data_IF_618112043342
#
_entry.id   IF_618112043342
#
_cell.length_a   1.000
_cell.length_b   1.000
_cell.length_c   1.000
_cell.angle_alpha   90.00
_cell.angle_beta   90.00
_cell.angle_gamma   90.00
#
_symmetry.space_group_name_H-M   'P 1'
#
loop_
_entity.id
_entity.type
_entity.pdbx_description
1 polymer ?
#
# COMPACT_ATOMS: atom_id res chain seq x y z
N UNK A 1 -20.41 -5.80 -16.44
CA UNK A 1 -19.02 -4.86 -16.58
C UNK A 1 -18.20 -5.65 -16.28
N UNK A 2 -16.76 -6.00 -16.19
CA UNK A 2 -15.50 -6.49 -15.93
C UNK A 2 -15.01 -6.01 -14.52
N UNK A 3 -14.63 -7.33 -13.66
CA UNK A 3 -13.85 -6.29 -12.21
C UNK A 3 -12.96 -5.30 -12.82
N UNK A 4 -11.91 -5.29 -13.70
CA UNK A 4 -10.95 -4.13 -14.32
C UNK A 4 -11.55 -3.30 -14.51
N UNK A 5 -12.63 -3.03 -15.19
CA UNK A 5 -13.33 -1.95 -15.54
C UNK A 5 -13.58 -0.91 -14.59
N UNK A 6 -14.46 -1.37 -13.12
CA UNK A 6 -14.52 -1.09 -12.06
C UNK A 6 -13.72 -0.25 -11.88
N UNK A 7 -11.90 -1.41 -11.38
CA UNK A 7 -10.86 -0.72 -11.13
C UNK A 7 -10.61 0.01 -11.87
N UNK A 8 -10.57 0.21 -13.17
CA UNK A 8 -10.01 1.91 -13.83
C UNK A 8 -10.95 2.52 -13.61
N UNK A 9 -12.48 2.70 -13.84
CA UNK A 9 -13.12 4.21 -13.20
C UNK A 9 -12.57 4.54 -11.98
N UNK A 10 -12.70 3.59 -11.21
CA UNK A 10 -12.43 4.01 -9.68
C UNK A 10 -10.78 4.88 -9.69
N UNK A 11 -9.94 4.50 -10.30
CA UNK A 11 -8.91 5.47 -10.60
C UNK A 11 -9.30 6.42 -11.06
N UNK A 12 -10.20 6.36 -12.15
CA UNK A 12 -10.39 7.88 -12.74
C UNK A 12 -10.88 8.68 -11.79
N UNK A 13 -12.10 7.94 -10.75
CA UNK A 13 -12.59 8.82 -9.84
C UNK A 13 -11.61 9.02 -8.95
N UNK A 14 -10.72 8.61 -8.36
CA UNK A 14 -9.60 8.95 -7.62
C UNK A 14 -8.54 10.22 -8.32
N UNK A 15 -8.15 10.35 -9.05
CA UNK A 15 -7.62 11.25 -10.31
C UNK A 15 -8.23 12.50 -9.74
N UNK A 16 -9.86 12.60 -9.81
CA UNK A 16 -10.34 13.43 -9.95
C UNK A 16 -10.98 13.65 -8.32
N UNK A 17 -10.60 13.21 -8.04
CA UNK A 17 -10.51 13.48 -5.98
C UNK A 17 -12.03 13.24 -4.95
N UNK A 18 -12.44 11.82 -6.18
CA UNK A 18 -14.33 11.94 -5.96
C UNK A 18 -13.73 10.49 -5.34
N UNK A 19 -13.35 10.83 -4.06
CA UNK A 19 -12.68 9.68 -3.04
C UNK A 19 -14.27 8.71 -2.50
N UNK A 20 -15.40 8.72 -2.42
CA UNK A 20 -16.36 7.85 -2.51
C UNK A 20 -16.97 7.76 -3.57
N UNK A 21 -16.56 7.54 -4.72
CA UNK A 21 -17.11 7.32 -5.95
C UNK A 21 -15.88 6.48 -6.44
N UNK A 22 -14.37 6.53 -6.04
CA UNK A 22 -13.68 5.43 -6.31
C UNK A 22 -13.87 4.41 -5.32
N UNK A 23 -14.35 4.73 -4.27
CA UNK A 23 -14.29 3.44 -3.12
C UNK A 23 -15.42 2.65 -4.00
N UNK A 24 -16.22 3.01 -3.99
CA UNK A 24 -17.96 2.08 -4.89
C UNK A 24 -17.43 1.69 -6.08
N UNK A 25 -16.42 2.04 -6.96
CA UNK A 25 -15.95 1.56 -8.10
C UNK A 25 -14.84 0.20 -7.48
N UNK A 26 -13.97 0.40 -6.97
CA UNK A 26 -13.12 -0.89 -6.05
C UNK A 26 -13.70 -1.33 -5.24
N UNK A 27 -14.91 -1.27 -4.49
CA UNK A 27 -15.04 -2.58 -4.14
C UNK A 27 -16.11 -3.07 -4.93
N UNK A 28 -16.92 -2.42 -6.12
CA UNK A 28 -17.50 -3.30 -7.26
C UNK A 28 -16.41 -4.22 -8.12
N UNK A 29 -15.42 -3.15 -7.84
CA UNK A 29 -14.36 -4.49 -8.69
C UNK A 29 -13.74 -6.05 -7.80
N UNK A 30 -13.92 -5.78 -6.60
CA UNK A 30 -13.28 -6.97 -5.41
C UNK A 30 -14.91 -7.51 -5.59
N UNK A 31 -15.97 -7.50 -5.78
CA UNK A 31 -17.12 -7.92 -6.06
C UNK A 31 -17.28 -9.23 -7.34
N UNK A 32 -16.59 -7.98 -8.63
CA UNK A 32 -17.13 -8.73 -9.27
C UNK A 32 -15.56 -9.51 -9.68
N UNK A 33 -14.50 -9.73 -9.36
CA UNK A 33 -13.24 -10.22 -9.21
C UNK A 33 -13.71 -11.81 -8.83
N UNK A 34 -13.31 -12.84 -9.72
CA UNK A 34 -13.06 -14.17 -9.56
C UNK A 34 -11.44 -14.81 -9.02
N UNK A 35 -10.70 -13.80 -9.26
CA UNK A 35 -9.30 -13.94 -9.14
C UNK A 35 -8.70 -13.50 -8.45
N UNK A 36 -9.23 -12.87 -7.33
CA UNK A 36 -8.30 -12.19 -6.34
C UNK A 36 -7.69 -11.32 -6.24
N UNK A 37 -7.50 -10.60 -7.25
CA UNK A 37 -6.64 -9.41 -7.75
C UNK A 37 -6.22 -8.06 -6.67
N UNK A 38 -5.04 -7.84 -6.86
CA UNK A 38 -4.81 -7.52 -5.51
C UNK A 38 -4.62 -5.48 -5.79
N UNK A 39 -4.86 -5.02 -6.99
CA UNK A 39 -4.98 -4.00 -7.34
C UNK A 39 -6.17 -2.51 -6.74
N UNK A 40 -7.43 -3.71 -6.68
CA UNK A 40 -8.31 -3.19 -6.42
C UNK A 40 -8.20 -2.43 -4.64
N UNK A 41 -7.11 -3.02 -3.80
CA UNK A 41 -7.26 -3.27 -2.73
C UNK A 41 -6.08 -2.41 -2.11
N UNK A 42 -4.95 -2.31 -3.06
CA UNK A 42 -4.49 -1.41 -3.04
C UNK A 42 -4.82 0.05 -3.73
N UNK A 43 -5.72 0.08 -4.51
CA UNK A 43 -6.23 1.43 -4.32
C UNK A 43 -7.23 2.27 -3.97
N UNK A 44 -7.80 1.05 -2.91
CA UNK A 44 -8.74 1.64 -1.97
C UNK A 44 -7.65 1.47 -0.55
N UNK A 45 -6.92 1.49 -0.15
CA UNK A 45 -5.24 2.28 0.77
C UNK A 45 -5.24 3.33 0.45
N UNK A 46 -4.71 3.22 -0.94
CA UNK A 46 -4.40 5.15 -1.21
C UNK A 46 -5.55 5.81 -1.23
N UNK A 47 -6.96 5.40 -1.34
CA UNK A 47 -8.08 6.54 -0.73
C UNK A 47 -8.05 6.87 0.87
N UNK A 48 -8.02 5.89 1.13
CA UNK A 48 -7.89 5.84 2.98
C UNK A 48 -6.60 6.41 3.49
N UNK A 49 -5.68 6.24 2.35
CA UNK A 49 -4.51 6.99 2.96
C UNK A 49 -4.89 9.00 2.96
N UNK A 50 -5.00 9.24 1.87
CA UNK A 50 -5.71 10.52 1.14
C UNK A 50 -6.55 11.37 2.30
N UNK A 51 -7.31 10.12 3.20
CA UNK A 51 -8.19 10.64 3.96
C UNK A 51 -7.43 10.64 5.68
N UNK A 52 -6.50 10.32 5.83
CA UNK A 52 -5.80 10.22 7.10
C UNK A 52 -5.74 8.45 7.90
N UNK A 53 -6.81 8.25 7.66
CA UNK A 53 -7.16 6.77 7.89
C UNK A 53 -5.90 5.86 7.54
N UNK A 54 -4.92 5.74 8.26
CA UNK A 54 -4.00 4.95 8.00
C UNK A 54 -4.26 3.82 8.88
N UNK A 55 -5.08 3.44 9.65
CA UNK A 55 -4.71 1.96 9.59
C UNK A 55 -6.31 1.01 9.22
N UNK A 56 -6.90 1.58 8.34
CA UNK A 56 -7.40 1.52 7.02
C UNK A 56 -6.89 1.17 6.08
N UNK A 57 -5.97 2.08 5.64
CA UNK A 57 -4.89 2.11 4.34
C UNK A 57 -4.22 0.83 4.27
N UNK A 58 -3.68 0.58 5.90
CA UNK A 58 -2.63 -0.84 6.35
C UNK A 58 -3.60 -1.96 6.60
N UNK A 59 -4.83 -2.17 6.17
CA UNK A 59 -5.39 -3.36 6.20
C UNK A 59 -5.56 -3.64 4.84
N UNK A 60 -6.06 -3.01 3.98
CA UNK A 60 -6.38 -2.81 2.46
C UNK A 60 -4.69 -3.12 2.30
N UNK A 61 -3.83 -2.42 2.48
CA UNK A 61 -2.44 -2.98 1.58
C UNK A 61 -1.51 -3.82 2.17
N UNK A 62 -2.41 -4.65 3.37
CA UNK A 62 -2.22 -5.77 3.62
C UNK A 62 -2.29 -7.04 2.60
N UNK A 63 -3.85 -7.07 2.88
CA UNK A 63 -4.49 -7.60 1.44
C UNK A 63 -3.92 -7.69 0.25
N UNK A 64 -3.28 -6.53 -0.38
CA UNK A 64 -2.62 -6.68 -1.31
C UNK A 64 -1.33 -7.00 -1.87
N UNK A 65 -0.74 -7.17 -0.78
CA UNK A 65 0.94 -7.35 -0.31
C UNK A 65 0.69 -9.13 -0.05
N UNK A 66 -0.36 -9.76 0.60
CA UNK A 66 -0.79 -10.95 0.50
C UNK A 66 -0.65 -11.97 -0.12
N UNK A 67 -1.61 -11.40 -1.30
CA UNK A 67 -2.03 -11.71 -2.76
C UNK A 67 -0.74 -12.11 -3.19
N UNK A 68 -0.01 -10.39 -3.79
CA UNK A 68 1.57 -10.48 -4.30
C UNK A 68 2.55 -9.97 -3.37
N UNK A 69 2.60 -11.28 -2.64
CA UNK A 69 4.00 -10.75 -1.38
C UNK A 69 5.11 -10.64 -1.93
N UNK A 70 5.35 -10.53 -3.72
CA UNK A 70 6.95 -10.33 -4.35
C UNK A 70 6.87 -9.51 -4.95
N UNK A 71 5.53 -8.03 -5.00
CA UNK A 71 5.33 -6.92 -5.72
C UNK A 71 5.74 -5.80 -4.79
N UNK A 72 6.83 -5.74 -4.96
CA UNK A 72 7.83 -4.40 -3.86
C UNK A 72 6.89 -3.18 -4.13
N UNK A 73 6.05 -3.01 -5.31
CA UNK A 73 5.21 -1.82 -4.86
C UNK A 73 4.18 -1.50 -4.03
N UNK A 74 3.55 -2.83 -3.33
CA UNK A 74 2.75 -3.00 -2.47
C UNK A 74 3.53 -3.26 -1.48
N UNK A 75 4.71 -3.74 -0.86
CA UNK A 75 5.45 -3.67 0.25
C UNK A 75 5.65 -1.89 0.21
N UNK A 76 6.28 -1.53 -0.38
CA UNK A 76 6.55 -0.10 -0.46
C UNK A 76 5.37 0.81 0.23
N UNK A 77 4.39 0.23 -0.53
CA UNK A 77 2.83 1.24 0.25
C UNK A 77 2.48 1.25 1.47
N UNK A 78 2.68 -0.20 1.70
CA UNK A 78 2.31 -0.56 3.02
C UNK A 78 3.35 -0.10 4.03
N UNK A 79 4.63 -0.48 3.62
CA UNK A 79 5.96 0.29 4.40
C UNK A 79 5.43 1.60 5.08
N UNK A 80 5.23 2.71 3.58
CA UNK A 80 4.81 3.85 3.94
C UNK A 80 4.07 4.44 4.48
N UNK A 81 2.68 3.49 4.52
CA UNK A 81 1.32 3.58 5.47
C UNK A 81 1.52 3.29 7.13
N UNK A 82 2.40 2.38 7.12
CA UNK A 82 3.19 1.68 8.69
C UNK A 82 3.55 3.25 9.48
N UNK A 83 4.83 3.61 8.05
CA UNK A 83 5.75 4.98 9.00
C UNK A 83 4.60 5.82 9.29
N UNK A 84 3.77 6.32 8.08
CA UNK A 84 2.80 7.59 8.73
C UNK A 84 1.94 7.34 9.88
N UNK A 85 1.67 5.97 10.15
CA UNK A 85 0.72 5.91 11.63
C UNK A 85 1.91 5.99 12.34
N UNK A 86 2.96 5.50 12.63
CA UNK A 86 4.03 6.02 13.55
C UNK A 86 4.15 4.33 13.82
N UNK A 87 4.32 3.18 13.78
CA UNK A 87 4.39 2.09 13.80
C UNK A 87 5.77 1.93 13.76
N UNK A 88 6.74 1.24 14.83
CA UNK A 88 8.24 1.29 14.54
C UNK A 88 8.31 -0.23 15.24
N UNK A 89 8.43 -1.26 14.63
CA UNK A 89 8.20 -2.90 14.69
C UNK A 89 9.17 -3.17 13.47
N UNK A 90 9.81 -4.21 14.11
CA UNK A 90 10.69 -5.42 13.15
C UNK A 90 9.91 -5.83 11.86
N UNK A 91 8.31 -5.66 11.69
CA UNK A 91 7.88 -5.86 10.49
C UNK A 91 8.30 -4.93 9.37
N UNK A 92 8.13 -3.19 9.95
CA UNK A 92 8.19 -2.80 9.32
C UNK A 92 9.74 -2.42 8.86
N UNK A 93 10.93 -2.69 9.74
CA UNK A 93 12.37 -2.91 9.55
C UNK A 93 12.58 -3.62 8.27
N UNK A 94 11.77 -4.89 8.42
CA UNK A 94 12.07 -6.08 7.39
C UNK A 94 11.42 -5.66 5.70
N UNK A 95 10.18 -4.67 6.16
CA UNK A 95 9.89 -4.37 4.75
C UNK A 95 10.52 -2.86 3.58
N UNK A 96 11.11 -2.14 4.97
CA UNK A 96 12.32 -1.22 4.38
C UNK A 96 13.63 -1.91 4.16
N UNK A 97 14.07 -3.19 4.68
CA UNK A 97 15.23 -4.05 3.63
C UNK A 97 14.90 -4.41 2.19
N UNK A 98 13.46 -4.82 2.56
CA UNK A 98 12.95 -5.52 1.03
C UNK A 98 13.37 -4.30 -0.11
N UNK A 99 12.37 -3.03 0.54
CA UNK A 99 12.10 -1.82 -0.31
C UNK A 99 13.85 -1.52 -0.82
N UNK A 100 14.97 -1.94 0.31
CA UNK A 100 16.04 -1.11 -0.37
C UNK A 100 17.04 -2.12 -1.35
N UNK A 101 16.48 -3.31 -1.41
CA UNK A 101 17.62 -4.34 -1.89
C UNK A 101 17.02 -4.63 -3.20
N UNK A 102 15.43 -4.93 -3.44
CA UNK A 102 14.31 -4.86 -4.42
C UNK A 102 13.55 -3.69 -5.37
N UNK A 103 13.79 -2.64 -4.85
CA UNK A 103 12.86 -1.72 -5.66
C UNK A 103 13.66 -0.86 -6.55
N UNK A 104 13.50 -0.44 -7.73
CA UNK A 104 14.52 -0.30 -8.79
C UNK A 104 14.27 1.91 -8.69
N UNK A 105 13.50 1.76 -8.09
CA UNK A 105 13.03 3.29 -7.86
C UNK A 105 14.21 4.12 -6.55
N UNK A 106 14.72 4.92 -6.95
CA UNK A 106 16.10 5.23 -6.48
C UNK A 106 15.68 6.13 -4.92
N UNK A 107 14.46 7.01 -5.07
CA UNK A 107 13.83 7.37 -4.08
C UNK A 107 13.08 7.00 -2.98
N UNK A 108 13.33 5.06 -3.55
CA UNK A 108 12.57 4.39 -2.47
C UNK A 108 13.26 3.96 -1.80
N UNK A 109 14.28 3.51 -2.53
CA UNK A 109 15.93 3.18 -1.96
C UNK A 109 16.22 3.69 -1.18
N UNK A 110 16.79 5.14 -1.01
CA UNK A 110 17.20 6.01 -0.44
C UNK A 110 16.23 6.24 0.94
N UNK A 111 15.13 6.63 0.89
CA UNK A 111 13.65 6.41 1.72
C UNK A 111 14.11 5.45 2.73
N UNK A 112 13.75 4.68 2.22
CA UNK A 112 13.63 3.30 2.94
C UNK A 112 14.89 2.96 3.87
N UNK A 113 15.98 3.10 2.93
CA UNK A 113 17.49 3.01 4.13
C UNK A 113 17.67 3.97 4.90
N UNK A 114 17.25 4.82 4.61
CA UNK A 114 17.42 5.86 5.73
C UNK A 114 16.33 5.59 7.12
N UNK A 115 15.06 5.59 6.91
CA UNK A 115 14.27 4.99 7.68
C UNK A 115 14.23 3.94 8.51
N UNK A 116 15.24 2.93 7.99
CA UNK A 116 15.76 1.91 8.56
C UNK A 116 16.57 2.04 9.77
N UNK A 117 18.06 3.05 9.15
CA UNK A 117 18.48 3.18 9.85
C UNK A 117 18.00 3.83 11.04
N UNK A 118 17.17 5.03 11.03
CA UNK A 118 16.88 5.78 11.94
C UNK A 118 16.02 5.09 12.83
N UNK A 119 15.38 3.59 13.05
CA UNK A 119 14.47 2.90 13.24
C UNK A 119 15.76 1.84 14.03
N UNK A 120 16.55 1.45 13.58
CA UNK A 120 17.64 0.69 14.31
C UNK A 120 18.66 1.54 14.97
N UNK A 121 18.48 3.20 15.22
CA UNK A 121 19.33 3.69 15.88
C UNK A 121 18.29 4.06 17.07
N UNK A 122 17.19 4.06 16.89
CA UNK A 122 16.99 3.70 18.11
C UNK A 122 15.90 2.62 19.12
N UNK A 123 16.84 1.59 18.62
CA UNK A 123 16.72 0.55 19.51
C UNK A 123 15.99 -0.80 18.95
N UNK A 124 15.22 -0.08 17.82
CA UNK A 124 14.04 -1.25 16.99
C UNK A 124 14.78 -2.27 16.20
N UNK A 125 14.24 -3.60 16.77
CA UNK A 125 15.04 -4.74 15.94
C UNK A 125 16.30 -5.52 16.09
N UNK A 126 16.62 -5.25 17.29
CA UNK A 126 17.91 -5.88 18.53
C UNK A 126 17.15 -6.59 19.14
#
# INVERSE_FOLDING_TARGET
QSSRSHNNLGKVYYQLKQYSDALNMFRKAIELDTNNSPQPHNNIAMVYERADKHALAIEHYTLAHDIEPDNIIYTANLARAMHHRGDRDAKLIAMLEEITLKDARPDWQHWASTQKAMLLADGIGE
#
